data_IF_877957891030
#
_entry.id   IF_877957891030
#
_cell.length_a   1.000
_cell.length_b   1.000
_cell.length_c   1.000
_cell.angle_alpha   90.00
_cell.angle_beta   90.00
_cell.angle_gamma   90.00
#
_symmetry.space_group_name_H-M   'P 1'
#
loop_
_entity.id
_entity.type
_entity.pdbx_description
1 polymer ?
#
# COMPACT_ATOMS: atom_id res chain seq x y z
N UNK A 1 -37.57 -2.40 -27.16
CA UNK A 1 -35.97 -2.47 -25.76
C UNK A 1 -36.54 -2.10 -24.14
N UNK A 2 -35.99 -3.21 -23.75
CA UNK A 2 -36.66 -2.94 -22.13
C UNK A 2 -36.26 -1.67 -21.78
N UNK A 3 -36.89 -0.85 -21.30
CA UNK A 3 -36.59 0.11 -20.58
C UNK A 3 -35.51 -0.32 -19.43
N UNK A 4 -34.88 -0.06 -18.81
CA UNK A 4 -34.36 -0.10 -17.63
C UNK A 4 -34.96 -0.50 -16.25
N UNK A 5 -34.96 -0.42 -15.35
CA UNK A 5 -35.72 -0.38 -14.54
C UNK A 5 -35.12 0.93 -13.81
N UNK A 6 -35.94 1.80 -13.64
CA UNK A 6 -35.37 3.53 -13.09
C UNK A 6 -35.45 2.64 -11.01
N UNK A 7 -34.64 3.30 -10.81
CA UNK A 7 -34.65 3.39 -8.75
C UNK A 7 -34.98 4.64 -8.41
N UNK A 8 -36.16 5.02 -7.47
CA UNK A 8 -36.41 6.23 -6.87
C UNK A 8 -34.63 7.14 -5.75
N UNK A 9 -34.40 7.87 -6.31
CA UNK A 9 -33.50 8.85 -5.61
C UNK A 9 -33.51 8.89 -4.25
N UNK A 10 -34.71 8.48 -3.52
CA UNK A 10 -34.48 9.15 -2.08
C UNK A 10 -35.07 7.70 -1.68
N UNK A 11 -35.79 6.58 -2.39
CA UNK A 11 -35.78 5.68 -1.09
C UNK A 11 -35.87 4.18 -1.92
N UNK A 12 -35.13 4.25 -3.32
CA UNK A 12 -34.48 2.90 -3.95
C UNK A 12 -35.43 1.76 -4.61
N UNK A 13 -36.92 2.49 -4.21
CA UNK A 13 -38.01 1.82 -5.12
C UNK A 13 -38.35 1.80 -6.61
N UNK A 14 -38.36 0.55 -7.48
CA UNK A 14 -38.94 0.78 -8.83
C UNK A 14 -39.92 2.50 -8.97
N UNK A 15 -39.33 2.54 -9.83
CA UNK A 15 -40.39 4.22 -10.29
C UNK A 15 -41.35 3.53 -11.45
N UNK A 16 -42.46 4.16 -11.17
CA UNK A 16 -43.34 3.86 -12.53
C UNK A 16 -43.92 4.96 -13.10
N UNK A 17 -43.90 4.44 -14.52
CA UNK A 17 -44.47 5.72 -15.53
C UNK A 17 -45.67 5.77 -15.72
N UNK A 18 -46.21 7.57 -15.36
CA UNK A 18 -48.06 7.95 -15.79
C UNK A 18 -47.67 9.10 -16.66
N UNK A 19 -49.21 9.03 -17.40
CA UNK A 19 -48.83 9.95 -18.54
C UNK A 19 -49.69 11.11 -18.08
N UNK A 20 -49.31 12.21 -18.47
CA UNK A 20 -49.66 13.33 -18.42
C UNK A 20 -49.89 14.24 -20.04
N UNK A 21 -51.11 14.26 -20.67
CA UNK A 21 -51.25 14.61 -21.56
C UNK A 21 -50.08 14.12 -22.41
N UNK A 22 -49.37 14.97 -22.96
CA UNK A 22 -48.45 14.57 -24.31
C UNK A 22 -47.22 14.20 -23.59
N UNK A 23 -47.10 14.51 -22.35
CA UNK A 23 -45.63 13.74 -21.43
C UNK A 23 -45.87 13.11 -20.82
N UNK A 24 -44.87 11.99 -20.67
CA UNK A 24 -44.39 11.30 -19.84
C UNK A 24 -43.66 11.58 -18.77
N UNK A 25 -43.75 11.01 -17.46
CA UNK A 25 -43.15 11.77 -16.05
C UNK A 25 -42.91 9.78 -15.21
N UNK A 26 -41.65 10.14 -14.90
CA UNK A 26 -41.65 9.05 -13.65
C UNK A 26 -41.99 9.70 -12.19
N UNK A 27 -42.63 8.48 -11.53
CA UNK A 27 -43.35 8.87 -10.02
C UNK A 27 -42.80 7.67 -9.33
N UNK A 28 -42.55 7.65 -7.92
CA UNK A 28 -42.24 6.84 -7.27
C UNK A 28 -43.54 6.23 -5.98
N UNK A 29 -43.94 5.23 -6.12
CA UNK A 29 -45.28 5.13 -5.24
C UNK A 29 -44.88 4.64 -3.85
N UNK A 30 -43.96 4.76 -3.20
CA UNK A 30 -43.58 4.83 -2.01
C UNK A 30 -43.16 6.30 -1.30
N UNK A 31 -42.21 7.43 -2.18
CA UNK A 31 -42.29 8.43 -1.27
C UNK A 31 -42.58 9.53 -2.10
N UNK A 32 -43.79 9.12 -3.36
CA UNK A 32 -44.27 10.17 -3.80
C UNK A 32 -43.20 11.60 -4.74
N UNK A 33 -42.05 10.96 -4.72
CA UNK A 33 -41.05 11.27 -5.70
C UNK A 33 -41.49 11.55 -7.29
N UNK A 34 -41.50 12.82 -8.20
CA UNK A 34 -41.96 13.00 -9.46
C UNK A 34 -40.76 13.32 -9.94
N UNK A 35 -40.26 12.62 -11.42
CA UNK A 35 -39.33 13.06 -12.12
C UNK A 35 -40.11 13.52 -13.64
N UNK A 36 -39.60 14.84 -14.01
CA UNK A 36 -40.06 15.26 -15.36
C UNK A 36 -39.01 13.99 -16.81
N UNK A 37 -39.97 13.51 -17.54
CA UNK A 37 -39.24 13.07 -18.90
C UNK A 37 -39.71 13.91 -20.45
N UNK A 38 -39.29 15.36 -20.64
CA UNK A 38 -39.30 16.14 -20.86
C UNK A 38 -39.31 15.47 -22.57
N UNK A 39 -40.19 15.43 -23.73
CA UNK A 39 -39.81 14.91 -24.83
C UNK A 39 -40.34 16.13 -25.80
N UNK A 40 -39.62 16.58 -26.71
CA UNK A 40 -39.78 17.51 -27.93
C UNK A 40 -40.09 16.56 -28.87
N UNK A 41 -41.46 16.64 -29.25
CA UNK A 41 -41.95 15.71 -30.41
C UNK A 41 -42.24 16.47 -31.73
N UNK A 42 -41.10 15.99 -32.74
CA UNK A 42 -41.26 16.11 -34.04
C UNK A 42 -42.60 15.20 -35.14
N UNK A 43 -43.66 15.39 -35.59
CA UNK A 43 -44.94 14.41 -35.56
C UNK A 43 -43.61 13.39 -36.87
N UNK A 44 -43.70 12.21 -36.22
CA UNK A 44 -43.61 11.15 -37.07
C UNK A 44 -42.78 10.20 -37.09
N UNK A 45 -41.63 10.76 -35.79
CA UNK A 45 -40.60 9.49 -34.67
C UNK A 45 -40.76 9.29 -34.00
N UNK A 46 -40.61 7.99 -33.84
CA UNK A 46 -40.03 7.28 -32.47
C UNK A 46 -39.79 8.24 -31.47
N UNK A 47 -39.63 8.75 -30.35
CA UNK A 47 -38.97 9.39 -29.34
C UNK A 47 -37.45 8.53 -29.34
N UNK A 48 -36.45 9.29 -29.29
CA UNK A 48 -35.08 9.21 -28.75
C UNK A 48 -34.79 9.52 -27.83
N UNK A 49 -34.74 9.41 -26.31
CA UNK A 49 -34.53 9.46 -25.40
C UNK A 49 -32.71 10.43 -25.51
N UNK A 50 -32.34 11.33 -26.32
CA UNK A 50 -31.44 11.95 -25.56
C UNK A 50 -30.73 12.61 -24.35
N UNK A 51 -30.08 12.05 -24.01
CA UNK A 51 -29.53 12.87 -22.67
C UNK A 51 -29.12 13.83 -22.86
N UNK A 52 -30.08 15.47 -22.03
CA UNK A 52 -29.50 16.87 -22.16
C UNK A 52 -28.59 16.92 -22.16
N UNK A 53 -27.91 17.51 -23.36
CA UNK A 53 -26.20 17.28 -23.64
C UNK A 53 -25.95 18.61 -22.68
N UNK A 54 -25.24 18.06 -21.93
CA UNK A 54 -24.60 18.86 -20.71
C UNK A 54 -23.42 19.63 -21.59
N UNK A 55 -23.54 21.04 -21.33
CA UNK A 55 -22.89 22.03 -22.44
C UNK A 55 -21.45 22.03 -21.39
N UNK A 56 -20.18 22.54 -21.67
CA UNK A 56 -19.21 22.51 -21.44
C UNK A 56 -19.10 24.18 -20.58
N UNK A 57 -18.98 24.64 -19.07
CA UNK A 57 -18.99 25.78 -18.66
C UNK A 57 -17.80 26.56 -18.97
N UNK A 58 -17.12 26.12 -19.74
CA UNK A 58 -16.19 27.20 -19.96
C UNK A 58 -15.93 27.90 -21.58
N UNK A 59 -16.99 26.81 -22.80
CA UNK A 59 -16.38 26.83 -24.19
C UNK A 59 -18.05 26.62 -24.98
N UNK A 60 -19.35 26.26 -24.04
CA UNK A 60 -20.48 25.92 -24.44
C UNK A 60 -20.25 24.56 -25.02
N UNK A 61 -19.49 23.91 -25.30
CA UNK A 61 -19.52 22.88 -26.33
C UNK A 61 -19.65 21.81 -25.68
N UNK A 62 -19.91 20.62 -26.47
CA UNK A 62 -20.67 19.16 -25.75
C UNK A 62 -19.39 18.53 -25.17
N UNK A 63 -20.16 18.03 -23.86
CA UNK A 63 -19.41 17.46 -22.93
C UNK A 63 -19.89 15.66 -23.20
N UNK A 64 -18.25 15.01 -22.90
CA UNK A 64 -18.40 13.89 -23.42
C UNK A 64 -18.28 13.21 -21.82
N UNK A 65 -19.00 12.26 -21.33
CA UNK A 65 -18.85 11.12 -20.11
C UNK A 65 -18.69 10.08 -20.37
N UNK A 66 -17.53 9.38 -19.27
CA UNK A 66 -17.03 8.26 -19.43
C UNK A 66 -16.91 7.45 -18.06
N UNK A 67 -17.53 6.28 -17.78
CA UNK A 67 -17.71 6.10 -16.51
C UNK A 67 -16.23 4.71 -16.68
N UNK A 68 -15.66 4.54 -15.45
CA UNK A 68 -14.85 3.62 -15.01
C UNK A 68 -15.05 3.21 -13.81
N UNK A 69 -15.84 1.68 -13.50
CA UNK A 69 -15.80 1.33 -12.39
C UNK A 69 -16.91 2.39 -11.42
N UNK A 70 -16.06 2.88 -10.31
CA UNK A 70 -17.19 3.91 -9.29
C UNK A 70 -16.39 5.25 -9.86
N UNK A 71 -15.38 5.79 -10.72
CA UNK A 71 -15.45 7.16 -11.26
C UNK A 71 -16.02 7.45 -12.37
N UNK A 72 -16.98 8.57 -12.55
CA UNK A 72 -17.24 8.91 -13.65
C UNK A 72 -16.74 10.28 -14.13
N UNK A 73 -15.85 10.48 -15.50
CA UNK A 73 -15.31 11.81 -15.86
C UNK A 73 -16.00 12.28 -16.51
N UNK A 74 -16.52 13.41 -16.89
CA UNK A 74 -17.25 14.22 -17.81
C UNK A 74 -16.43 15.22 -18.33
N UNK A 75 -15.62 15.44 -19.34
CA UNK A 75 -14.97 16.08 -20.14
C UNK A 75 -15.34 16.84 -21.30
N UNK A 76 -14.53 18.03 -22.17
CA UNK A 76 -14.92 18.40 -23.15
C UNK A 76 -13.61 18.44 -23.86
N UNK A 77 -13.74 17.68 -25.57
CA UNK A 77 -12.85 17.67 -26.23
C UNK A 77 -12.18 18.97 -26.77
N UNK A 78 -13.02 20.43 -26.38
CA UNK A 78 -12.91 21.63 -27.30
C UNK A 78 -11.35 22.38 -26.36
N UNK A 79 -11.93 22.00 -24.92
CA UNK A 79 -11.14 23.07 -24.47
C UNK A 79 -10.11 22.46 -23.08
N UNK A 80 -10.31 21.06 -23.16
CA UNK A 80 -9.54 20.39 -22.03
C UNK A 80 -10.67 20.29 -20.68
N UNK A 81 -11.93 21.33 -20.33
CA UNK A 81 -12.33 20.91 -19.46
C UNK A 81 -12.70 19.10 -18.86
N UNK A 82 -12.64 18.95 -17.27
CA UNK A 82 -12.92 17.43 -17.25
C UNK A 82 -12.95 18.35 -15.76
N UNK A 83 -13.84 16.84 -15.61
CA UNK A 83 -14.36 16.93 -14.06
C UNK A 83 -14.63 15.31 -13.70
N UNK A 84 -14.51 14.65 -12.70
CA UNK A 84 -14.73 13.29 -12.05
C UNK A 84 -15.89 13.75 -10.64
N UNK A 85 -16.96 12.48 -11.20
CA UNK A 85 -17.69 12.19 -10.30
C UNK A 85 -17.00 11.16 -9.17
N UNK A 86 -17.05 10.30 -8.13
CA UNK A 86 -17.09 9.50 -7.29
C UNK A 86 -17.98 8.68 -6.62
N UNK A 87 -18.41 7.57 -6.85
CA UNK A 87 -19.72 6.94 -6.51
C UNK A 87 -18.98 5.59 -5.46
N UNK A 88 -19.09 5.52 -4.43
CA UNK A 88 -18.29 4.85 -3.23
C UNK A 88 -18.91 3.37 -3.44
N UNK A 89 -18.21 2.72 -3.45
CA UNK A 89 -18.96 1.16 -3.06
C UNK A 89 -19.60 0.68 -2.20
N UNK A 90 -20.24 -0.08 -2.18
CA UNK A 90 -21.36 -0.35 -0.97
C UNK A 90 -20.40 -0.98 0.19
N UNK A 91 -18.80 -1.50 0.47
CA UNK A 91 -18.74 -1.56 1.30
C UNK A 91 -17.37 -0.73 2.05
N UNK A 92 -17.69 -0.26 3.42
CA UNK A 92 -17.01 1.05 4.20
C UNK A 92 -16.22 0.00 4.86
N UNK A 93 -14.81 0.55 4.39
CA UNK A 93 -13.60 0.14 4.97
C UNK A 93 -13.63 1.19 7.10
N UNK A 94 -12.82 0.50 7.71
CA UNK A 94 -12.10 -1.00 7.67
C UNK A 94 -13.22 -2.24 7.04
N UNK A 95 -12.50 -3.25 6.62
CA UNK A 95 -13.50 -4.52 6.74
C UNK A 95 -13.46 -4.81 8.29
N UNK A 96 -14.90 -6.07 8.64
CA UNK A 96 -15.27 -6.51 9.74
C UNK A 96 -13.72 -7.40 10.12
N UNK A 97 -13.80 -7.52 11.13
CA UNK A 97 -12.72 -8.29 11.90
C UNK A 97 -12.92 -9.72 11.53
N UNK A 98 -13.88 -10.44 11.46
CA UNK A 98 -14.48 -11.84 11.75
C UNK A 98 -14.00 -12.45 10.21
N UNK A 99 -14.64 -11.79 9.00
CA UNK A 99 -14.38 -12.24 7.77
C UNK A 99 -12.42 -11.78 7.35
N UNK A 100 -11.90 -11.01 8.23
CA UNK A 100 -10.79 -10.56 7.63
C UNK A 100 -9.48 -11.65 8.14
N UNK A 101 -9.84 -12.39 9.60
CA UNK A 101 -9.12 -13.19 10.28
C UNK A 101 -9.37 -15.02 9.81
N UNK A 102 -10.66 -14.58 9.08
CA UNK A 102 -10.75 -15.82 7.69
C UNK A 102 -10.04 -16.08 6.93
N UNK A 103 -10.24 -14.74 6.08
CA UNK A 103 -9.33 -14.54 4.56
C UNK A 103 -7.78 -14.73 5.08
N UNK A 104 -7.47 -13.96 5.83
CA UNK A 104 -5.58 -14.28 6.23
C UNK A 104 -5.66 -15.14 6.54
N UNK A 105 -5.94 -16.42 7.15
CA UNK A 105 -5.77 -17.62 7.79
C UNK A 105 -5.55 -18.59 6.21
N UNK A 106 -6.65 -18.45 5.55
CA UNK A 106 -7.11 -18.98 4.55
C UNK A 106 -5.75 -18.40 3.29
N UNK A 107 -5.16 -17.30 3.39
CA UNK A 107 -4.29 -17.15 2.60
C UNK A 107 -2.86 -17.21 3.06
N UNK A 108 -2.73 -17.57 4.65
CA UNK A 108 -1.57 -18.20 4.91
C UNK A 108 -1.26 -19.91 4.35
N UNK A 109 -2.47 -20.59 4.51
CA UNK A 109 -1.85 -21.38 3.90
C UNK A 109 -2.19 -21.94 2.10
N UNK A 110 -2.44 -21.40 1.61
CA UNK A 110 -2.46 -21.08 -0.09
C UNK A 110 -1.46 -20.29 -0.01
N UNK A 111 -0.60 -19.04 0.61
CA UNK A 111 0.37 -19.22 0.22
C UNK A 111 1.91 -20.24 1.22
N UNK A 112 1.58 -21.09 1.82
CA UNK A 112 2.17 -21.95 2.49
C UNK A 112 2.13 -22.95 1.59
N UNK A 113 1.50 -23.57 0.81
CA UNK A 113 1.14 -24.73 -0.21
C UNK A 113 1.81 -24.37 -1.65
N UNK A 114 2.41 -23.20 -1.95
CA UNK A 114 2.77 -22.62 -3.38
C UNK A 114 4.33 -21.83 -2.99
N UNK A 115 4.98 -22.65 -1.64
CA UNK A 115 6.32 -22.46 -1.43
C UNK A 115 7.27 -22.66 -2.33
N UNK A 116 7.99 -21.89 -3.27
CA UNK A 116 8.85 -21.68 -3.86
C UNK A 116 10.08 -22.39 -2.97
N UNK A 117 10.75 -24.02 -3.37
CA UNK A 117 11.78 -24.44 -3.09
C UNK A 117 13.24 -23.33 -3.84
N UNK A 118 13.68 -23.13 -3.27
CA UNK A 118 15.13 -22.88 -3.87
C UNK A 118 16.38 -23.30 -3.42
N UNK A 119 16.32 -24.53 -3.10
CA UNK A 119 17.89 -25.43 -2.35
C UNK A 119 16.88 -25.93 -1.08
N UNK A 120 18.10 -26.29 -0.72
CA UNK A 120 18.69 -27.53 0.48
C UNK A 120 19.84 -26.66 1.68
N UNK A 121 19.09 -26.63 3.14
CA UNK A 121 20.68 -26.55 3.81
C UNK A 121 20.70 -27.64 4.89
N UNK A 122 22.00 -27.85 5.36
CA UNK A 122 22.88 -28.48 6.47
C UNK A 122 23.03 -27.30 7.20
N UNK A 123 22.63 -27.51 8.61
CA UNK A 123 23.08 -26.63 9.67
C UNK A 123 24.85 -27.44 10.40
N UNK A 124 25.39 -26.08 10.33
CA UNK A 124 26.78 -26.37 10.71
C UNK A 124 27.14 -26.00 11.55
N UNK A 125 26.63 -24.83 12.04
CA UNK A 125 26.85 -24.14 13.38
C UNK A 125 25.74 -23.06 14.19
N UNK A 126 25.72 -23.17 15.48
CA UNK A 126 24.66 -21.90 15.81
C UNK A 126 25.59 -21.31 17.01
N UNK A 127 25.30 -20.04 16.52
CA UNK A 127 25.60 -18.96 17.72
C UNK A 127 24.81 -18.04 17.93
N UNK A 128 24.60 -17.89 19.28
CA UNK A 128 23.58 -16.84 19.85
C UNK A 128 24.10 -15.34 20.22
N UNK A 129 23.09 -14.57 19.66
CA UNK A 129 23.65 -13.16 19.20
C UNK A 129 22.77 -11.89 19.85
N UNK A 130 23.07 -11.14 20.80
CA UNK A 130 22.04 -9.80 21.23
C UNK A 130 22.25 -10.50 22.73
N UNK A 131 22.46 -11.12 23.19
CA UNK A 131 22.07 -11.62 24.84
C UNK A 131 21.25 -12.91 24.88
N UNK A 132 21.23 -13.40 23.60
CA UNK A 132 20.60 -14.97 23.73
C UNK A 132 19.03 -14.76 22.86
N UNK A 133 18.72 -13.57 22.99
CA UNK A 133 17.26 -13.50 21.98
C UNK A 133 16.95 -14.10 20.72
N UNK A 134 17.89 -14.45 20.11
CA UNK A 134 18.38 -14.51 18.38
C UNK A 134 19.79 -16.03 18.35
N UNK A 135 19.63 -17.09 17.31
CA UNK A 135 20.22 -17.10 17.03
C UNK A 135 20.68 -17.11 15.46
N UNK A 136 22.27 -17.38 15.14
CA UNK A 136 22.61 -17.26 14.02
C UNK A 136 23.03 -18.62 13.36
N UNK A 137 22.22 -19.26 12.29
CA UNK A 137 22.86 -20.30 11.87
C UNK A 137 23.75 -20.36 10.96
N UNK A 138 24.87 -21.07 10.62
CA UNK A 138 25.42 -21.31 9.50
C UNK A 138 25.04 -22.59 8.65
N UNK A 139 24.65 -22.32 7.78
CA UNK A 139 24.17 -23.34 6.58
C UNK A 139 24.97 -23.73 5.60
N UNK A 140 25.28 -25.12 5.31
CA UNK A 140 25.87 -25.21 4.23
C UNK A 140 25.07 -25.57 3.17
N UNK A 141 24.67 -24.60 2.10
CA UNK A 141 23.54 -24.66 1.01
C UNK A 141 23.98 -25.42 -0.10
N UNK A 142 22.47 -25.76 -0.64
CA UNK A 142 22.63 -25.80 -2.25
C UNK A 142 21.55 -25.24 -2.65
N UNK A 143 21.91 -24.12 -3.72
CA UNK A 143 20.57 -22.91 -3.98
C UNK A 143 21.04 -22.92 -5.62
N UNK A 144 19.54 -22.69 -6.17
CA UNK A 144 19.88 -22.93 -7.76
C UNK A 144 20.13 -21.03 -7.56
N UNK A 145 20.89 -21.30 -9.30
CA UNK A 145 21.93 -20.14 -9.17
C UNK A 145 21.23 -18.95 -9.26
N UNK A 146 20.20 -18.99 -9.60
CA UNK A 146 19.35 -17.87 -9.81
C UNK A 146 18.98 -17.20 -8.39
N UNK A 147 18.45 -18.16 -7.74
CA UNK A 147 18.72 -17.15 -5.80
C UNK A 147 19.40 -17.19 -5.27
N UNK A 148 20.87 -17.82 -5.74
CA UNK A 148 21.99 -17.29 -5.22
C UNK A 148 22.38 -16.11 -5.71
N UNK A 149 22.44 -15.71 -6.88
CA UNK A 149 22.53 -14.64 -7.30
C UNK A 149 21.53 -13.79 -6.80
N UNK A 150 20.70 -13.49 -6.44
CA UNK A 150 19.91 -12.62 -6.41
C UNK A 150 18.92 -12.53 -4.26
N UNK A 151 19.75 -13.74 -3.65
CA UNK A 151 19.29 -13.83 -2.08
C UNK A 151 20.21 -12.70 -1.85
N UNK A 152 19.72 -11.43 -0.82
CA UNK A 152 20.60 -11.18 -0.08
C UNK A 152 20.54 -10.84 1.79
N UNK A 153 21.05 -10.13 2.19
CA UNK A 153 21.27 -9.44 3.58
C UNK A 153 19.51 -8.95 3.93
N UNK A 154 19.01 -9.39 4.93
CA UNK A 154 17.54 -8.90 5.04
C UNK A 154 16.28 -9.72 4.46
N UNK A 155 16.89 -10.70 3.34
CA UNK A 155 15.70 -11.21 2.90
C UNK A 155 15.36 -12.84 3.47
N UNK A 156 13.88 -12.61 3.76
CA UNK A 156 13.26 -13.82 4.95
C UNK A 156 12.78 -15.32 3.96
N UNK A 157 13.92 -16.21 4.72
CA UNK A 157 13.69 -18.06 4.16
C UNK A 157 13.23 -18.45 4.80
N UNK A 158 12.48 -19.71 4.20
CA UNK A 158 12.44 -20.53 5.07
C UNK A 158 13.22 -21.83 5.35
N UNK A 159 13.89 -22.06 6.58
CA UNK A 159 15.10 -23.10 6.55
C UNK A 159 14.06 -24.61 6.93
N UNK A 160 14.17 -25.29 6.75
CA UNK A 160 13.31 -26.73 7.33
C UNK A 160 12.17 -26.22 8.16
N UNK A 161 11.36 -25.15 6.97
CA UNK A 161 9.71 -25.00 7.62
C UNK A 161 10.23 -23.86 8.64
N UNK A 162 11.08 -23.24 9.06
CA UNK A 162 11.58 -22.40 10.38
C UNK A 162 12.12 -20.88 9.50
N UNK A 163 11.30 -20.17 9.85
CA UNK A 163 11.25 -18.69 9.23
C UNK A 163 12.75 -17.92 9.86
N UNK A 164 13.72 -17.35 9.00
CA UNK A 164 14.84 -17.64 8.83
C UNK A 164 15.32 -15.97 8.30
N UNK A 165 15.94 -15.16 8.60
CA UNK A 165 16.49 -14.05 7.92
C UNK A 165 17.94 -14.39 7.29
N UNK A 166 18.18 -13.92 6.30
CA UNK A 166 19.65 -13.59 5.61
C UNK A 166 20.16 -12.52 6.04
N UNK A 167 21.62 -13.22 7.03
CA UNK A 167 22.23 -11.99 7.89
C UNK A 167 23.57 -11.76 6.80
N UNK A 168 24.05 -12.58 5.67
CA UNK A 168 25.30 -12.19 5.10
C UNK A 168 24.91 -12.81 3.85
N UNK A 169 25.62 -12.34 2.58
CA UNK A 169 25.71 -12.48 1.36
C UNK A 169 26.00 -14.04 0.91
N UNK A 170 25.97 -14.99 0.50
CA UNK A 170 26.38 -16.43 0.00
C UNK A 170 28.00 -16.15 -0.03
N UNK A 171 28.41 -17.36 1.18
CA UNK A 171 29.80 -16.63 0.86
C UNK A 171 30.63 -18.30 0.20
N UNK A 172 30.93 -18.25 -0.67
CA UNK A 172 31.60 -19.03 -1.27
C UNK A 172 30.05 -19.89 -2.81
N UNK A 173 30.92 -19.60 -4.14
CA UNK A 173 29.72 -19.83 -5.09
C UNK A 173 30.66 -20.75 -6.36
N UNK A 174 30.94 -21.94 -5.38
CA UNK A 174 31.11 -23.08 -6.78
C UNK A 174 29.60 -23.64 -7.79
N UNK A 175 29.62 -22.39 -8.27
CA UNK A 175 28.30 -22.60 -9.23
C UNK A 175 28.88 -23.42 -10.81
N UNK A 176 28.40 -24.96 -10.10
CA UNK A 176 28.77 -25.77 -11.47
C UNK A 176 27.53 -25.80 -11.77
N UNK A 177 27.28 -25.66 -12.58
CA UNK A 177 25.54 -25.32 -13.63
C UNK A 177 25.06 -24.55 -12.88
N UNK A 178 23.69 -25.10 -12.87
CA UNK A 178 22.52 -24.34 -12.27
C UNK A 178 22.38 -23.91 -10.93
N UNK A 179 23.25 -25.04 -9.99
CA UNK A 179 23.04 -25.14 -8.65
C UNK A 179 24.41 -24.18 -8.29
N UNK A 180 24.37 -23.65 -7.06
CA UNK A 180 25.34 -23.09 -6.36
C UNK A 180 25.48 -23.57 -5.13
N UNK A 181 26.76 -23.41 -4.47
CA UNK A 181 26.92 -24.30 -3.17
C UNK A 181 28.06 -23.38 -2.26
N UNK A 182 27.91 -23.24 -1.55
CA UNK A 182 28.56 -22.43 -0.22
C UNK A 182 27.56 -22.02 1.23
N UNK A 183 28.19 -21.46 1.96
CA UNK A 183 27.66 -21.37 3.39
C UNK A 183 26.85 -20.27 3.40
N UNK A 184 25.53 -19.93 4.30
CA UNK A 184 24.50 -19.10 4.58
C UNK A 184 24.26 -19.13 5.88
N UNK A 185 24.70 -17.59 6.45
CA UNK A 185 23.99 -17.40 7.24
C UNK A 185 22.87 -16.28 7.88
N UNK A 186 21.98 -17.34 8.84
CA UNK A 186 20.68 -16.65 8.90
C UNK A 186 20.17 -16.49 10.10
N UNK A 187 19.56 -15.56 10.65
CA UNK A 187 19.52 -15.66 11.64
C UNK A 187 17.73 -15.91 12.08
N UNK A 188 17.41 -16.84 13.01
CA UNK A 188 16.03 -17.38 13.37
C UNK A 188 15.65 -17.25 14.98
N UNK A 189 14.93 -17.61 15.44
CA UNK A 189 14.43 -17.06 16.59
C UNK A 189 15.27 -18.67 17.44
N UNK A 190 15.61 -18.11 18.85
CA UNK A 190 16.21 -19.12 19.72
C UNK A 190 15.42 -20.36 20.13
N UNK A 191 15.73 -21.65 19.39
CA UNK A 191 15.20 -22.97 19.55
C UNK A 191 15.91 -24.00 19.31
N UNK A 192 15.62 -25.34 19.77
CA UNK A 192 16.16 -26.56 18.87
C UNK A 192 15.93 -26.52 17.51
N UNK A 193 17.33 -26.30 16.31
CA UNK A 193 17.05 -26.21 15.30
C UNK A 193 17.32 -27.27 14.32
N UNK A 194 16.48 -27.78 13.17
CA UNK A 194 16.61 -29.09 12.80
C UNK A 194 18.13 -29.04 11.95
N UNK A 195 19.03 -30.35 11.70
CA UNK A 195 20.43 -30.37 11.41
C UNK A 195 19.98 -30.68 9.91
N UNK A 196 19.06 -30.66 8.72
CA UNK A 196 19.06 -29.87 7.59
C UNK A 196 17.66 -29.94 7.53
N UNK A 197 17.13 -29.49 6.36
CA UNK A 197 15.82 -29.23 5.40
C UNK A 197 15.77 -28.59 3.81
N UNK A 198 14.71 -28.68 3.62
CA UNK A 198 14.51 -27.63 2.70
C UNK A 198 14.81 -26.23 2.49
N UNK A 199 15.03 -25.70 1.41
CA UNK A 199 14.89 -23.64 1.91
C UNK A 199 13.72 -23.20 1.07
N UNK A 200 13.16 -22.80 1.34
CA UNK A 200 12.09 -21.69 0.13
C UNK A 200 11.75 -20.49 0.59
N UNK A 201 11.82 -19.89 -0.42
CA UNK A 201 11.04 -17.93 -0.31
C UNK A 201 9.98 -17.63 0.66
N UNK A 202 10.45 -17.09 1.89
CA UNK A 202 8.93 -16.78 3.07
C UNK A 202 8.41 -15.71 2.27
N UNK A 203 8.50 -14.81 1.35
CA UNK A 203 7.45 -13.83 0.47
C UNK A 203 6.61 -14.83 0.01
N UNK A 204 5.19 -14.75 -0.10
CA UNK A 204 4.75 -13.46 0.64
C UNK A 204 4.18 -14.09 1.98
N UNK A 205 4.36 -15.48 2.55
CA UNK A 205 3.41 -15.79 3.34
C UNK A 205 3.83 -15.05 4.77
N UNK A 206 5.11 -14.27 5.01
CA UNK A 206 5.43 -13.52 6.23
C UNK A 206 4.55 -11.95 6.33
N UNK A 207 3.87 -12.11 4.83
CA UNK A 207 3.04 -10.78 5.07
C UNK A 207 1.41 -10.87 6.00
N UNK A 208 1.21 -12.56 5.48
CA UNK A 208 0.01 -12.72 6.31
C UNK A 208 0.07 -13.34 7.45
N UNK A 209 1.32 -13.84 8.30
CA UNK A 209 1.25 -14.13 9.59
C UNK A 209 1.96 -12.83 10.30
N UNK A 210 2.71 -11.53 9.73
CA UNK A 210 2.72 -10.41 10.18
C UNK A 210 1.08 -10.19 10.62
N UNK A 211 0.69 -9.83 9.84
CA UNK A 211 -0.93 -9.24 9.69
C UNK A 211 -1.71 -10.13 10.63
N UNK A 212 -1.66 -11.59 10.87
CA UNK A 212 -2.32 -11.81 12.07
C UNK A 212 -1.83 -11.90 13.36
N UNK A 213 -0.71 -12.05 13.22
CA UNK A 213 -0.01 -11.67 14.77
C UNK A 213 -0.25 -9.88 15.42
N UNK A 214 -0.68 -9.26 14.63
CA UNK A 214 -0.90 -7.68 14.91
C UNK A 214 -2.33 -7.95 15.29
N UNK A 215 -3.22 -8.45 14.39
CA UNK A 215 -4.58 -8.75 14.60
C UNK A 215 -4.90 -9.48 15.84
N UNK A 216 -3.83 -10.57 15.98
CA UNK A 216 -3.85 -11.16 17.45
C UNK A 216 -4.11 -10.52 19.00
N UNK A 217 -2.68 -9.38 18.53
CA UNK A 217 -1.99 -8.75 19.45
C UNK A 217 -3.21 -7.91 20.04
N UNK A 218 -3.98 -7.39 19.91
CA UNK A 218 -4.80 -6.27 19.70
C UNK A 218 -4.43 -4.86 20.24
N UNK A 219 -3.62 -4.80 20.14
CA UNK A 219 -2.50 -3.19 20.22
C UNK A 219 -3.72 -2.33 19.94
N UNK A 220 -3.51 -1.05 20.67
CA UNK A 220 -3.85 0.07 20.14
C UNK A 220 -3.52 0.44 18.44
N UNK A 221 -3.74 0.17 17.66
CA UNK A 221 -3.10 0.62 15.98
C UNK A 221 -4.88 0.61 15.50
N UNK A 222 -4.61 0.90 13.92
CA UNK A 222 -5.68 1.02 13.14
C UNK A 222 -6.78 0.07 13.48
N UNK A 223 -6.48 -1.69 13.60
CA UNK A 223 -7.29 -2.45 14.41
C UNK A 223 -7.92 -2.00 15.34
N UNK A 224 -7.51 -1.59 16.41
CA UNK A 224 -7.96 -1.05 17.55
C UNK A 224 -9.17 -0.54 17.86
N UNK A 225 -8.83 0.50 16.43
CA UNK A 225 -10.01 1.45 16.22
C UNK A 225 -11.21 0.73 15.26
N UNK A 226 -10.96 -0.09 14.76
CA UNK A 226 -12.10 -1.16 13.40
C UNK A 226 -12.43 -1.80 14.64
N UNK A 227 -11.98 -2.32 15.64
CA UNK A 227 -12.68 -3.83 16.08
C UNK A 227 -13.39 -2.73 17.51
N UNK A 228 -13.69 -1.55 17.46
CA UNK A 228 -14.44 -0.75 18.75
C UNK A 228 -13.72 -0.29 19.76
N UNK A 229 -12.18 -1.10 20.22
CA UNK A 229 -11.54 -1.85 21.46
C UNK A 229 -11.44 -0.44 22.10
N UNK A 230 -12.05 -0.64 23.52
CA UNK A 230 -12.11 0.23 24.30
C UNK A 230 -11.29 1.23 24.90
N UNK A 231 -9.74 0.83 24.89
CA UNK A 231 -8.36 0.77 25.53
C UNK A 231 -7.62 1.87 24.41
N UNK A 232 -8.08 2.63 23.35
CA UNK A 232 -7.48 3.71 23.17
C UNK A 232 -7.70 5.12 22.50
N UNK A 233 -6.27 5.64 23.91
CA UNK A 233 -6.79 6.89 24.23
C UNK A 233 -6.58 7.85 22.65
N UNK A 234 -7.12 8.70 22.73
CA UNK A 234 -7.18 10.01 21.52
C UNK A 234 -5.49 10.35 21.42
N UNK A 235 -4.52 9.70 20.53
CA UNK A 235 -3.62 10.89 20.24
C UNK A 235 -4.04 12.17 19.66
N UNK A 236 -3.49 13.24 20.19
CA UNK A 236 -3.13 14.26 20.04
C UNK A 236 -3.21 14.47 18.23
N UNK A 237 -4.32 14.92 17.43
CA UNK A 237 -4.18 15.50 16.52
C UNK A 237 -2.91 16.37 16.07
N UNK A 238 -2.16 16.27 14.87
CA UNK A 238 -0.76 16.85 15.04
C UNK A 238 -1.46 17.75 13.58
N UNK A 239 -2.02 19.46 13.64
CA UNK A 239 -2.47 19.74 12.33
C UNK A 239 -1.00 20.22 11.64
N UNK A 240 -1.25 19.26 10.54
CA UNK A 240 0.33 20.48 9.28
C UNK A 240 -0.33 20.76 8.45
N UNK A 241 0.17 22.09 8.97
CA UNK A 241 0.08 23.07 7.68
C UNK A 241 0.89 22.91 6.37
N UNK A 242 0.42 23.20 5.31
CA UNK A 242 1.01 23.50 4.47
C UNK A 242 2.19 24.55 4.25
N UNK A 243 3.56 24.36 4.31
CA UNK A 243 4.35 25.27 4.14
C UNK A 243 4.48 25.53 2.68
N UNK A 244 5.20 24.67 1.94
CA UNK A 244 5.43 24.61 0.32
C UNK A 244 4.74 25.21 -0.45
N UNK A 245 4.90 25.57 -1.47
CA UNK A 245 3.76 25.63 -3.04
C UNK A 245 4.16 24.48 -3.66
N UNK A 246 2.85 23.54 -3.75
CA UNK A 246 3.05 22.79 -4.44
C UNK A 246 2.41 22.79 -6.08
N UNK A 247 3.29 22.44 -6.71
CA UNK A 247 2.59 22.57 -8.39
C UNK A 247 1.92 21.29 -8.86
N UNK A 248 0.87 21.26 -8.00
CA UNK A 248 -0.25 20.24 -7.83
C UNK A 248 -1.87 20.33 -8.53
N UNK A 249 -2.71 19.93 -9.32
CA UNK A 249 -3.81 20.47 -9.73
C UNK A 249 -5.07 20.38 -8.56
N UNK A 250 -5.99 20.86 -8.57
CA UNK A 250 -6.61 20.92 -7.90
C UNK A 250 -7.27 19.54 -7.13
N UNK A 251 -7.52 18.62 -7.90
CA UNK A 251 -7.46 17.54 -7.35
C UNK A 251 -6.48 16.76 -6.12
N UNK A 252 -5.25 17.08 -6.76
CA UNK A 252 -4.13 16.50 -5.95
C UNK A 252 -3.93 17.03 -4.58
N UNK A 253 -4.21 18.67 -4.76
CA UNK A 253 -4.10 19.33 -3.56
C UNK A 253 -5.03 19.34 -2.39
N UNK A 254 -6.59 18.65 -2.97
CA UNK A 254 -7.41 18.39 -2.28
C UNK A 254 -6.87 16.95 -1.44
N UNK A 255 -6.60 15.99 -2.23
CA UNK A 255 -6.08 15.11 -1.79
C UNK A 255 -4.70 14.93 -0.47
N UNK A 256 -3.95 15.95 -0.99
CA UNK A 256 -2.67 16.34 0.24
C UNK A 256 -3.47 17.00 1.61
N UNK A 257 -4.22 17.89 1.09
CA UNK A 257 -5.35 18.23 2.64
C UNK A 257 -5.57 17.49 3.06
N UNK A 258 -6.25 16.47 2.52
CA UNK A 258 -6.87 15.55 3.55
C UNK A 258 -5.88 14.46 4.17
N UNK A 259 -5.14 14.25 3.52
CA UNK A 259 -3.91 13.22 4.09
C UNK A 259 -3.46 13.62 5.22
N UNK A 260 -2.95 15.40 5.08
CA UNK A 260 -2.45 16.24 6.26
C UNK A 260 -3.58 16.25 7.12
N UNK A 261 -4.79 16.50 7.14
CA UNK A 261 -5.66 16.32 8.12
C UNK A 261 -6.46 15.13 8.93
N UNK A 262 -5.84 14.38 8.21
CA UNK A 262 -6.54 13.09 8.95
C UNK A 262 -6.71 13.27 10.20
N UNK A 263 -7.64 12.36 11.04
CA UNK A 263 -7.24 12.32 12.60
C UNK A 263 -6.17 10.97 13.00
N UNK A 264 -6.61 10.79 13.91
CA UNK A 264 -5.57 9.58 14.81
C UNK A 264 -6.43 8.32 14.23
N UNK A 265 -5.43 7.32 13.44
CA UNK A 265 -6.11 6.09 13.00
C UNK A 265 -6.79 6.86 12.15
N UNK A 266 -7.33 7.03 11.41
CA UNK A 266 -7.54 7.92 9.83
C UNK A 266 -7.11 6.97 8.82
N UNK A 267 -7.75 6.69 8.11
CA UNK A 267 -7.43 6.08 6.59
C UNK A 267 -7.97 7.41 5.45
N UNK A 268 -7.27 7.26 4.44
CA UNK A 268 -7.42 7.78 3.04
C UNK A 268 -7.09 6.63 2.02
N UNK A 269 -8.33 6.76 1.45
CA UNK A 269 -8.44 6.41 0.22
C UNK A 269 -7.97 6.97 -1.26
N UNK A 270 -6.72 6.76 -1.95
CA UNK A 270 -6.76 8.47 -3.00
C UNK A 270 -7.08 7.28 -4.32
N UNK A 271 -7.89 7.25 -5.16
CA UNK A 271 -8.39 6.97 -6.52
C UNK A 271 -7.53 7.64 -7.43
N UNK A 272 -7.02 6.96 -8.70
CA UNK A 272 -5.87 7.82 -9.37
C UNK A 272 -5.85 6.85 -10.51
N UNK A 273 -6.52 7.02 -11.53
CA UNK A 273 -6.27 6.55 -12.64
C UNK A 273 -4.73 6.71 -13.18
N UNK A 274 -4.20 5.63 -13.84
CA UNK A 274 -2.55 5.61 -14.95
C UNK A 274 -2.75 7.13 -15.12
N UNK A 275 -0.82 7.50 -14.45
CA UNK A 275 -0.56 9.07 -14.85
C UNK A 275 -1.42 9.89 -14.04
N UNK A 276 -1.96 10.05 -13.12
CA UNK A 276 -2.68 11.16 -12.62
C UNK A 276 -1.67 11.63 -11.65
N UNK A 277 -0.73 10.98 -11.33
CA UNK A 277 0.15 11.68 -10.57
C UNK A 277 -0.03 11.65 -9.20
N UNK A 278 -0.09 10.46 -8.97
CA UNK A 278 -0.79 10.16 -6.96
C UNK A 278 0.56 9.89 -6.13
N UNK A 279 1.53 9.28 -6.75
CA UNK A 279 3.07 9.69 -5.99
C UNK A 279 3.18 10.95 -5.80
N UNK A 280 3.08 12.23 -6.58
CA UNK A 280 3.47 13.58 -6.40
C UNK A 280 2.29 13.95 -5.42
N UNK A 281 1.47 13.45 -4.96
CA UNK A 281 0.86 13.66 -3.36
C UNK A 281 0.95 12.71 -2.29
N UNK A 282 1.62 11.67 -2.62
CA UNK A 282 2.50 10.84 -1.72
C UNK A 282 3.53 11.95 -1.56
N UNK A 283 4.79 12.31 -2.37
CA UNK A 283 5.81 13.11 -2.55
C UNK A 283 5.22 14.48 -1.66
N UNK A 284 4.45 15.03 -1.63
CA UNK A 284 4.42 16.49 -1.19
C UNK A 284 3.71 16.18 0.33
N UNK A 285 2.92 15.10 0.68
CA UNK A 285 2.93 14.79 1.69
C UNK A 285 3.64 14.60 2.74
N UNK A 286 4.73 13.70 2.29
CA UNK A 286 5.83 13.68 3.28
C UNK A 286 5.80 14.32 3.53
N UNK A 287 7.03 14.83 2.19
CA UNK A 287 7.87 16.68 2.59
C UNK A 287 7.47 17.49 3.51
N UNK A 288 5.47 17.47 3.53
CA UNK A 288 5.39 18.36 4.97
C UNK A 288 5.40 17.74 6.19
N UNK A 289 4.85 16.64 6.49
CA UNK A 289 4.97 15.70 7.76
C UNK A 289 6.44 15.76 7.90
N UNK A 290 7.12 15.61 7.08
CA UNK A 290 8.86 15.37 7.52
C UNK A 290 9.73 16.63 7.83
N UNK A 291 9.44 17.34 7.48
CA UNK A 291 9.10 18.94 7.63
C UNK A 291 8.72 19.27 9.32
N UNK A 292 7.49 19.32 9.54
CA UNK A 292 7.22 18.88 10.60
C UNK A 292 7.77 17.95 12.00
N UNK A 293 8.85 17.25 11.45
CA UNK A 293 9.53 16.02 11.93
C UNK A 293 8.63 14.87 12.37
N UNK A 294 8.03 14.77 11.64
CA UNK A 294 6.62 13.58 11.60
C UNK A 294 7.52 12.52 10.98
N UNK A 295 7.29 11.07 11.59
CA UNK A 295 7.89 9.95 10.65
C UNK A 295 6.56 9.52 9.77
N UNK A 296 7.41 8.99 8.31
CA UNK A 296 6.93 8.59 7.22
C UNK A 296 7.62 7.39 6.76
N UNK A 297 6.24 6.66 6.67
CA UNK A 297 6.67 4.99 5.75
C UNK A 297 6.29 5.35 4.60
N UNK A 298 7.14 5.09 3.67
CA UNK A 298 6.36 4.44 2.05
C UNK A 298 6.48 3.51 1.81
N UNK A 299 6.16 2.26 1.82
CA UNK A 299 5.49 1.19 1.38
C UNK A 299 4.60 0.50 0.50
N UNK A 300 5.30 -0.23 -0.44
CA UNK A 300 4.34 -1.32 -1.46
C UNK A 300 5.00 -2.72 -1.88
N UNK A 301 4.39 -3.30 -2.40
CA UNK A 301 4.39 -4.91 -2.73
C UNK A 301 6.41 -4.72 -3.44
N UNK A 302 6.22 -4.11 -4.38
CA UNK A 302 7.86 -3.63 -5.27
C UNK A 302 8.56 -2.83 -4.86
N UNK A 303 9.67 -3.25 -5.15
CA UNK A 303 11.27 -2.37 -4.88
C UNK A 303 10.91 -0.67 -5.57
N UNK A 304 10.79 -1.31 -7.00
CA UNK A 304 10.11 -0.01 -8.08
C UNK A 304 9.51 1.00 -7.67
N UNK A 305 7.91 1.04 -7.12
CA UNK A 305 6.98 1.57 -6.37
C UNK A 305 7.66 2.36 -5.71
N UNK A 306 8.27 1.81 -4.22
CA UNK A 306 8.83 2.66 -3.19
C UNK A 306 9.75 3.51 -3.86
N UNK A 307 10.69 2.63 -4.79
CA UNK A 307 11.71 3.57 -5.38
C UNK A 307 11.78 4.98 -6.15
N UNK A 308 10.31 5.00 -6.94
CA UNK A 308 10.03 6.04 -7.80
C UNK A 308 9.33 6.62 -7.01
N UNK A 309 8.51 6.35 -5.43
CA UNK A 309 8.10 7.41 -4.58
C UNK A 309 9.48 8.17 -3.61
N UNK A 310 10.17 7.71 -3.29
CA UNK A 310 11.57 8.05 -2.59
C UNK A 310 11.85 9.25 -3.62
N UNK A 311 12.20 8.70 -4.84
CA UNK A 311 12.83 9.41 -6.06
C UNK A 311 11.95 10.66 -5.97
N UNK A 312 10.68 11.02 -6.11
CA UNK A 312 9.96 11.78 -6.27
C UNK A 312 9.87 12.71 -5.16
N UNK A 313 10.32 12.33 -3.72
CA UNK A 313 10.38 13.02 -2.88
C UNK A 313 11.46 13.57 -2.73
N UNK A 314 12.63 13.04 -3.31
CA UNK A 314 14.15 13.80 -2.88
C UNK A 314 13.73 14.74 -4.06
N UNK A 315 12.85 14.78 -5.28
CA UNK A 315 13.21 15.72 -6.12
C UNK A 315 12.16 17.13 -5.56
N UNK A 316 11.01 16.72 -4.57
CA UNK A 316 9.99 17.81 -4.29
C UNK A 316 10.33 17.97 -3.04
N UNK A 317 11.51 17.78 -2.30
CA UNK A 317 11.87 18.35 -0.69
C UNK A 317 13.64 18.85 -0.52
N UNK A 318 14.10 18.56 -1.52
CA UNK A 318 15.85 18.34 -2.38
C UNK A 318 16.90 18.14 -0.79
N UNK A 319 17.71 19.12 -0.78
CA UNK A 319 18.73 17.93 0.32
C UNK A 319 17.85 18.36 1.93
N UNK A 320 17.35 19.49 2.36
CA UNK A 320 16.98 19.46 3.36
C UNK A 320 16.36 18.69 4.17
N UNK A 321 15.25 17.45 3.40
CA UNK A 321 14.41 16.49 3.91
C UNK A 321 15.24 15.51 3.21
N UNK A 322 16.22 15.37 2.00
CA UNK A 322 16.64 14.29 1.44
C UNK A 322 17.72 13.79 2.65
N UNK A 323 18.29 14.42 3.40
CA UNK A 323 19.51 14.04 4.55
C UNK A 323 18.66 13.00 5.62
N UNK A 324 17.27 13.28 6.02
CA UNK A 324 16.44 12.07 6.82
C UNK A 324 15.77 11.55 5.98
N UNK A 325 16.05 11.11 4.39
CA UNK A 325 15.17 9.79 4.06
C UNK A 325 15.97 8.78 4.30
N UNK A 326 15.64 7.74 4.35
CA UNK A 326 16.21 5.86 4.47
C UNK A 326 15.84 5.73 3.55
N UNK A 327 16.38 4.40 2.71
CA UNK A 327 15.81 3.49 2.06
C UNK A 327 15.90 2.17 2.63
N UNK A 328 15.31 1.50 3.29
CA UNK A 328 15.47 0.47 3.94
C UNK A 328 15.34 -1.23 3.04
N UNK A 329 16.27 -1.98 2.38
CA UNK A 329 16.89 -2.97 1.30
C UNK A 329 17.99 -3.36 0.81
N UNK A 330 18.00 -4.17 -0.22
CA UNK A 330 18.93 -4.46 -0.68
C UNK A 330 19.78 -3.31 -1.91
N UNK A 331 21.03 -2.96 -1.47
CA UNK A 331 21.29 -1.74 -2.77
C UNK A 331 21.48 -2.58 -4.39
N UNK A 332 21.42 -3.52 -4.33
CA UNK A 332 21.02 -3.98 -5.79
C UNK A 332 19.59 -4.12 -6.22
N UNK A 333 18.86 -4.19 -5.19
CA UNK A 333 17.25 -4.54 -5.46
C UNK A 333 16.45 -2.52 -5.59
N UNK A 334 17.56 -1.77 -5.57
CA UNK A 334 17.05 -0.23 -5.00
C UNK A 334 17.61 0.25 -6.50
N UNK A 335 16.98 1.58 -6.58
CA UNK A 335 17.26 2.35 -8.52
C UNK A 335 18.51 2.91 -7.53
N UNK A 336 19.36 3.40 -9.03
CA UNK A 336 20.56 4.22 -9.09
C UNK A 336 20.67 5.58 -8.41
N UNK A 337 19.60 6.15 -8.37
CA UNK A 337 19.68 7.57 -7.59
C UNK A 337 19.28 7.89 -6.62
N UNK A 338 18.17 6.36 -6.11
CA UNK A 338 18.52 6.17 -4.34
C UNK A 338 19.30 5.44 -3.74
N UNK A 339 20.56 4.45 -4.28
CA UNK A 339 21.07 4.16 -4.18
C UNK A 339 22.57 4.85 -3.34
N UNK A 340 22.39 6.30 -3.42
CA UNK A 340 23.28 7.13 -2.87
C UNK A 340 22.83 7.22 -1.61
N UNK A 341 21.42 7.33 -1.24
CA UNK A 341 21.11 7.16 0.61
C UNK A 341 21.42 5.93 0.88
N UNK A 342 21.08 5.32 -0.12
CA UNK A 342 21.62 3.90 0.84
C UNK A 342 22.76 3.23 1.33
N UNK A 343 23.96 4.04 0.59
CA UNK A 343 25.11 3.83 1.03
C UNK A 343 25.64 4.88 2.11
N UNK A 344 24.70 5.80 2.42
CA UNK A 344 25.36 6.80 3.61
C UNK A 344 24.29 5.99 4.96
N UNK A 345 22.91 5.24 4.46
CA UNK A 345 22.42 4.53 5.71
C UNK A 345 23.12 3.48 6.13
N UNK A 346 24.50 2.85 4.96
CA UNK A 346 25.20 1.51 5.98
C UNK A 346 26.10 2.15 6.29
N UNK A 347 26.64 3.60 6.02
CA UNK A 347 27.59 4.01 6.39
C UNK A 347 27.03 4.20 7.98
N UNK A 348 25.77 5.10 8.11
CA UNK A 348 25.20 5.28 9.67
C UNK A 348 24.91 4.07 10.32
N UNK A 349 24.36 2.78 9.67
CA UNK A 349 24.41 1.87 10.42
C UNK A 349 25.68 0.83 10.69
N UNK A 350 26.72 1.24 10.31
CA UNK A 350 28.54 0.62 10.45
C UNK A 350 29.05 1.23 11.81
N UNK A 351 28.41 2.60 11.82
CA UNK A 351 28.52 3.56 12.91
C UNK A 351 27.77 3.50 14.14
N UNK A 352 26.07 3.15 13.65
CA UNK A 352 25.37 2.96 15.39
C UNK A 352 24.18 2.11 15.20
N UNK A 353 24.08 1.36 13.95
CA UNK A 353 23.40 0.06 14.05
C UNK A 353 22.31 0.23 13.62
N UNK A 354 20.96 -0.16 13.68
CA UNK A 354 19.72 0.21 12.99
C UNK A 354 19.10 1.01 13.42
N UNK A 355 19.17 1.13 15.01
CA UNK A 355 18.84 1.75 15.82
C UNK A 355 18.83 3.13 15.65
N UNK A 356 20.57 3.78 15.93
CA UNK A 356 20.55 5.03 15.22
C UNK A 356 19.96 5.71 13.88
N UNK A 357 19.48 4.73 12.97
CA UNK A 357 19.02 4.94 11.39
C UNK A 357 17.89 5.01 11.57
N UNK A 358 17.15 4.66 12.74
CA UNK A 358 15.58 4.89 12.87
C UNK A 358 15.46 6.09 14.01
N UNK A 359 16.18 6.27 14.36
CA UNK A 359 16.21 7.46 15.51
C UNK A 359 16.29 8.73 14.38
N UNK A 360 17.23 9.07 13.59
CA UNK A 360 17.32 10.50 12.88
C UNK A 360 16.79 10.44 11.62
N UNK A 361 16.20 9.12 10.82
CA UNK A 361 15.44 9.15 9.40
C UNK A 361 13.89 9.73 9.88
N UNK A 362 13.12 10.44 8.95
CA UNK A 362 11.90 10.96 9.05
C UNK A 362 11.12 10.16 7.53
N UNK A 363 11.74 9.92 6.23
CA UNK A 363 11.38 9.29 5.56
C UNK A 363 11.91 8.14 5.46
N UNK A 364 10.58 6.76 5.54
CA UNK A 364 11.41 5.37 5.72
C UNK A 364 10.75 4.82 4.45
N UNK A 365 11.72 4.24 3.13
CA UNK A 365 11.21 3.47 2.17
C UNK A 365 11.82 1.77 2.16
N UNK A 366 10.18 1.33 2.26
CA UNK A 366 10.38 -0.47 2.11
C UNK A 366 9.60 -0.80 1.64
N UNK A 367 9.90 -2.12 1.21
CA UNK A 367 8.70 -2.63 0.78
C UNK A 367 7.82 -3.26 1.66
N UNK A 368 6.71 -4.11 1.92
CA UNK A 368 6.12 -4.55 2.86
C UNK A 368 6.70 -5.90 3.45
N UNK A 369 6.55 -6.86 2.61
CA UNK A 369 7.54 -8.00 3.01
C UNK A 369 8.60 -7.49 3.81
N UNK A 370 9.98 -6.47 3.51
CA UNK A 370 10.80 -6.22 4.35
C UNK A 370 10.43 -5.52 5.62
N UNK A 371 9.20 -4.96 5.87
CA UNK A 371 8.04 -3.95 6.96
C UNK A 371 7.96 -5.63 7.66
N UNK A 372 7.77 -6.56 7.51
CA UNK A 372 7.18 -7.59 8.23
C UNK A 372 8.26 -8.54 8.76
N UNK A 373 9.20 -8.83 7.84
CA UNK A 373 10.62 -9.38 8.44
C UNK A 373 11.07 -8.29 9.51
N UNK A 374 11.27 -6.81 9.53
CA UNK A 374 11.60 -5.95 10.63
C UNK A 374 10.76 -6.31 11.68
N UNK A 375 9.25 -6.92 11.64
CA UNK A 375 8.39 -6.28 12.47
C UNK A 375 8.62 -7.80 13.46
N UNK A 376 8.49 -9.10 12.73
CA UNK A 376 8.43 -10.57 13.05
C UNK A 376 9.96 -10.71 14.06
N UNK A 377 11.15 -9.99 13.75
CA UNK A 377 12.27 -10.27 13.75
C UNK A 377 12.91 -9.30 15.16
N UNK A 378 12.74 -8.09 14.60
CA UNK A 378 13.44 -6.89 15.19
C UNK A 378 11.95 -6.01 16.40
N UNK A 379 11.09 -6.71 15.96
CA UNK A 379 10.05 -5.93 16.94
C UNK A 379 10.18 -4.30 16.59
N UNK A 380 9.95 -3.79 15.49
CA UNK A 380 10.50 -2.46 14.90
C UNK A 380 9.25 -1.49 15.69
N UNK A 381 8.07 -2.05 15.47
CA UNK A 381 7.12 -0.97 17.11
C UNK A 381 8.26 -0.80 18.19
N UNK A 382 8.96 -1.43 19.12
CA UNK A 382 9.59 -1.41 20.28
C UNK A 382 10.93 -0.30 19.77
N UNK A 383 11.64 -0.73 18.75
CA UNK A 383 12.85 -0.06 18.45
C UNK A 383 12.24 1.88 18.00
N UNK A 384 11.03 1.82 17.19
CA UNK A 384 11.03 2.89 16.87
C UNK A 384 9.78 3.63 18.62
N UNK A 385 9.62 3.27 19.26
CA UNK A 385 9.01 3.84 20.24
C UNK A 385 7.80 4.63 20.21
N UNK A 386 6.98 4.11 19.01
CA UNK A 386 5.93 4.53 18.76
C UNK A 386 5.06 4.32 17.42
N UNK A 387 6.18 3.85 16.23
CA UNK A 387 5.58 3.58 14.85
C UNK A 387 6.29 5.18 13.91
N UNK A 388 5.31 4.67 13.38
CA UNK A 388 5.32 5.77 11.97
C UNK A 388 4.17 6.62 12.36
N UNK A 389 4.03 8.07 12.03
CA UNK A 389 2.94 9.01 12.00
C UNK A 389 2.25 8.71 10.64
N UNK A 390 3.10 8.45 10.20
CA UNK A 390 1.88 8.61 8.64
C UNK A 390 2.58 7.31 7.86
N UNK A 391 1.54 6.71 6.93
CA UNK A 391 1.96 5.54 6.33
C UNK A 391 1.30 5.68 4.89
N UNK A 392 1.87 5.73 4.02
CA UNK A 392 1.52 5.85 2.80
C UNK A 392 2.34 4.58 2.03
N UNK A 393 0.98 3.56 1.29
CA UNK A 393 0.95 2.75 0.72
C UNK A 393 0.71 2.99 -1.01
N UNK A 394 1.77 2.97 -1.96
CA UNK A 394 1.25 3.24 -3.59
C UNK A 394 1.36 1.73 -3.76
N UNK A 395 0.41 2.13 -4.87
CA UNK A 395 -0.02 0.67 -5.54
C UNK A 395 -0.85 0.09 -4.64
N UNK A 396 -1.46 0.57 -3.46
CA UNK A 396 -2.40 -0.25 -2.50
C UNK A 396 -3.90 -1.42 -3.04
N UNK A 397 -3.91 -1.21 -4.74
CA UNK A 397 -4.63 -1.97 -5.10
C UNK A 397 -4.21 -3.21 -5.15
N UNK A 398 -2.61 -3.48 -5.36
CA UNK A 398 -2.44 -4.58 -5.37
C UNK A 398 -1.50 -5.35 -4.30
N UNK A 399 -1.68 -5.06 -3.23
CA UNK A 399 -1.54 -5.29 -1.73
C UNK A 399 -2.29 -6.03 -1.64
N UNK A 400 -2.13 -7.44 -0.99
CA UNK A 400 -2.95 -8.13 -0.60
C UNK A 400 -3.87 -7.94 0.74
#
# INVERSE_FOLDING_TARGET
MRTGLRFCPRCGTVMMSKKRGASLFLYCPKCGFEEDVSTVVEPGRRPILRPIEARCPRCGGALTVRTSYNLTFTYCRNCGYITATYSPPAVRLPVERRPLMSWLKNAVDRAAQNKVEIGSGELVDVEPEGGGDVDVLTLRVSIQRNYAESLRPLDSVFYANELTIVKDELKAKDCSGEVCHGYLRVAARPRRHPPAGKLHLAEPTMLYESALRILEENKCTLHGVVAEAPRCSPLPATEISIRKRWNLDKWQMEALRRALSLPPYGFLAVEGPPGTGKTSVIAAAACEIATAGGRVLITSLTNVAVDNAIERILEFCGFEIGKYVTRIGHPAKISPTVRRYVVADLGRQRKGGLEALLREARVFGMTMAKLASLDLFYGLDKMLKGGFDYVFIDEASMVP
#
